data_IF_559403340992
#
_entry.id   IF_559403340992
#
_cell.length_a   1.000
_cell.length_b   1.000
_cell.length_c   1.000
_cell.angle_alpha   90.00
_cell.angle_beta   90.00
_cell.angle_gamma   90.00
#
_symmetry.space_group_name_H-M   'P 1'
#
loop_
_entity.id
_entity.type
_entity.pdbx_description
1 polymer ?
#
# COMPACT_ATOMS: atom_id res chain seq x y z
N UNK A 1 -10.87 -22.71 18.09
CA UNK A 1 -10.25 -22.22 17.05
C UNK A 1 -9.89 -21.41 16.74
N UNK A 2 -8.61 -21.10 16.18
CA UNK A 2 -7.92 -19.44 16.06
C UNK A 2 -8.70 -18.94 14.12
N UNK A 3 -9.65 -17.32 14.70
CA UNK A 3 -10.40 -17.45 13.50
C UNK A 3 -8.95 -16.81 12.25
N UNK A 4 -9.33 -17.11 11.30
CA UNK A 4 -8.52 -16.68 9.72
C UNK A 4 -8.83 -15.54 9.49
N UNK A 5 -8.13 -14.51 9.21
CA UNK A 5 -8.71 -13.31 8.26
C UNK A 5 -7.74 -13.26 6.99
N UNK A 6 -8.16 -13.26 5.82
CA UNK A 6 -7.87 -13.10 4.36
C UNK A 6 -7.33 -11.54 4.56
N UNK A 7 -5.93 -11.36 3.79
CA UNK A 7 -5.73 -10.21 3.41
C UNK A 7 -5.51 -10.12 2.15
N UNK A 8 -6.25 -8.99 1.09
CA UNK A 8 -5.85 -8.94 -0.44
C UNK A 8 -5.02 -8.08 -0.75
N UNK A 9 -4.27 -6.88 0.60
CA UNK A 9 -3.41 -6.01 0.10
C UNK A 9 -1.96 -6.71 -0.50
N UNK A 10 -1.21 -5.72 -0.91
CA UNK A 10 0.40 -6.32 -1.26
C UNK A 10 0.85 -7.26 0.10
N UNK A 11 1.70 -8.11 -0.61
CA UNK A 11 2.35 -8.61 0.74
C UNK A 11 2.81 -8.27 1.62
N UNK A 12 3.98 -6.75 1.41
CA UNK A 12 4.70 -6.73 2.56
C UNK A 12 3.57 -5.06 3.20
N UNK A 13 2.48 -5.12 2.57
CA UNK A 13 1.51 -4.06 3.36
C UNK A 13 1.08 -5.18 4.58
N UNK A 14 0.81 -6.44 3.76
CA UNK A 14 0.11 -7.54 4.82
C UNK A 14 1.00 -7.85 6.11
N UNK A 15 1.80 -7.64 5.84
CA UNK A 15 2.72 -8.03 6.96
C UNK A 15 2.73 -7.25 8.07
N UNK A 16 2.54 -6.38 8.17
CA UNK A 16 2.11 -5.30 9.01
C UNK A 16 0.92 -5.31 10.02
N UNK A 17 0.05 -5.92 9.09
CA UNK A 17 -1.38 -5.61 9.22
C UNK A 17 -1.32 -7.44 10.17
N UNK A 18 -0.71 -8.42 9.39
CA UNK A 18 -0.83 -9.27 10.15
C UNK A 18 -0.33 -9.75 11.77
N UNK A 19 1.42 -8.91 11.48
CA UNK A 19 1.33 -8.41 13.34
C UNK A 19 0.00 -8.29 13.78
N UNK A 20 -0.53 -7.24 13.59
CA UNK A 20 -1.87 -6.32 13.98
C UNK A 20 -2.73 -7.16 14.92
N UNK A 21 -3.13 -8.21 13.68
CA UNK A 21 -4.20 -9.42 13.51
C UNK A 21 -3.92 -10.53 14.65
N UNK A 22 -2.31 -11.08 14.77
CA UNK A 22 -1.93 -11.85 15.66
C UNK A 22 -1.86 -11.43 17.31
N UNK A 23 -1.34 -10.15 17.46
CA UNK A 23 -1.68 -9.17 18.46
C UNK A 23 -3.51 -9.44 19.44
N UNK A 24 -3.87 -9.57 18.38
CA UNK A 24 -5.66 -9.69 18.46
C UNK A 24 -5.88 -11.43 18.71
N UNK A 25 -4.99 -12.25 18.34
CA UNK A 25 -5.14 -13.85 18.13
C UNK A 25 -5.88 -13.87 17.10
N UNK A 26 -6.10 -13.21 15.98
CA UNK A 26 -6.61 -13.53 14.68
C UNK A 26 -4.57 -14.25 13.92
N UNK A 27 -5.37 -15.10 13.13
CA UNK A 27 -4.64 -15.97 12.39
C UNK A 27 -4.61 -15.30 10.74
N UNK A 28 -3.81 -14.36 10.15
CA UNK A 28 -3.78 -13.70 9.03
C UNK A 28 -3.75 -15.15 7.93
N UNK A 29 -3.90 -15.02 7.11
CA UNK A 29 -3.89 -15.76 5.74
C UNK A 29 -3.79 -14.29 4.67
N UNK A 30 -2.36 -14.56 3.94
CA UNK A 30 -1.95 -13.26 3.21
C UNK A 30 -2.44 -14.22 1.33
N UNK A 31 -3.27 -13.37 0.81
CA UNK A 31 -3.46 -13.80 -0.69
C UNK A 31 -3.79 -12.79 -1.30
N UNK A 32 -2.65 -12.12 -1.77
CA UNK A 32 -2.82 -10.54 -2.21
C UNK A 32 -3.86 -10.38 -3.22
N UNK A 33 -4.20 -9.43 -3.98
CA UNK A 33 -4.96 -9.61 -4.96
C UNK A 33 -4.31 -8.79 -6.21
N UNK A 34 -2.61 -8.30 -4.98
CA UNK A 34 -1.88 -6.87 -6.35
C UNK A 34 -0.58 -7.71 -5.92
N UNK A 35 0.15 -7.20 -7.33
CA UNK A 35 1.83 -7.74 -6.69
C UNK A 35 2.69 -6.22 -7.32
N UNK A 36 3.39 -6.31 -6.16
CA UNK A 36 3.85 -4.90 -6.27
C UNK A 36 5.85 -5.51 -7.68
N UNK A 37 5.65 -5.21 -9.04
CA UNK A 37 6.26 -4.96 -10.22
C UNK A 37 7.09 -3.72 -10.22
N UNK A 38 8.51 -4.29 -10.25
CA UNK A 38 9.58 -3.05 -10.97
C UNK A 38 9.41 -2.77 -12.06
N UNK A 39 9.41 -1.75 -12.61
CA UNK A 39 8.97 -1.19 -14.26
C UNK A 39 10.35 -1.12 -14.41
N UNK A 40 10.82 -1.62 -16.12
CA UNK A 40 11.73 -1.45 -16.86
C UNK A 40 12.18 0.20 -17.15
N UNK A 41 11.68 1.07 -15.82
CA UNK A 41 12.24 2.37 -15.84
C UNK A 41 13.49 3.12 -15.53
N UNK A 42 14.47 3.47 -16.10
CA UNK A 42 15.57 4.28 -15.43
C UNK A 42 15.30 5.41 -14.90
N UNK A 43 16.04 6.27 -13.74
CA UNK A 43 15.72 7.68 -13.49
C UNK A 43 16.48 8.53 -14.64
N UNK A 44 15.93 9.44 -14.94
CA UNK A 44 16.56 10.14 -16.10
C UNK A 44 18.16 10.81 -15.67
N UNK A 45 19.28 10.95 -16.74
CA UNK A 45 20.28 11.28 -15.96
C UNK A 45 20.29 12.88 -16.41
N UNK A 46 21.11 13.44 -15.35
CA UNK A 46 21.45 14.50 -15.04
C UNK A 46 21.29 15.27 -13.74
N UNK A 47 21.62 16.54 -13.52
CA UNK A 47 21.46 17.01 -11.81
C UNK A 47 20.29 17.76 -11.48
N UNK A 48 19.81 16.88 -10.51
CA UNK A 48 19.00 16.81 -9.60
C UNK A 48 19.17 17.77 -8.53
N UNK A 49 18.28 18.91 -7.87
CA UNK A 49 18.72 19.78 -6.78
C UNK A 49 18.42 18.60 -4.91
N UNK A 50 17.04 18.19 -5.38
CA UNK A 50 16.80 16.84 -4.36
C UNK A 50 15.97 15.97 -5.28
N UNK A 51 15.67 15.01 -4.57
CA UNK A 51 14.89 13.75 -4.84
C UNK A 51 13.70 13.64 -3.53
N UNK A 52 12.56 13.20 -4.60
CA UNK A 52 11.23 13.02 -3.61
C UNK A 52 10.61 11.88 -3.64
N UNK A 53 10.55 11.20 -2.54
CA UNK A 53 9.23 9.73 -2.63
C UNK A 53 8.41 9.34 -1.27
N UNK A 54 7.18 9.21 -1.98
CA UNK A 54 6.49 8.86 -0.89
C UNK A 54 6.10 7.28 -0.59
N UNK A 55 6.75 6.23 -0.41
CA UNK A 55 6.58 5.27 -0.63
C UNK A 55 8.52 4.41 -0.61
N UNK A 56 8.34 3.31 0.42
CA UNK A 56 9.72 2.50 0.46
C UNK A 56 9.81 1.67 -0.82
N UNK A 57 8.74 1.16 -1.71
CA UNK A 57 9.07 0.58 -2.48
C UNK A 57 9.57 1.05 -3.64
N UNK A 58 9.89 2.25 -4.01
CA UNK A 58 10.45 3.23 -4.77
C UNK A 58 11.97 2.62 -4.35
N UNK A 59 12.27 2.81 -3.46
CA UNK A 59 13.85 2.38 -3.33
C UNK A 59 14.19 1.01 -3.23
N UNK A 60 13.46 0.07 -3.92
CA UNK A 60 13.51 -1.49 -3.94
C UNK A 60 13.87 -1.19 -5.41
N UNK A 61 12.41 -1.11 -6.42
CA UNK A 61 13.08 -0.96 -7.40
C UNK A 61 14.15 -0.34 -8.28
N UNK A 62 14.76 0.94 -7.53
CA UNK A 62 15.83 1.12 -7.98
C UNK A 62 16.93 0.34 -8.42
N UNK A 63 17.47 -0.06 -9.49
CA UNK A 63 18.91 -1.00 -9.91
C UNK A 63 19.64 -0.01 -8.75
N UNK A 64 21.11 -1.26 -8.97
CA UNK A 64 22.22 -0.88 -7.84
C UNK A 64 22.81 0.47 -8.44
N UNK A 65 22.74 0.75 -9.99
CA UNK A 65 24.17 1.31 -10.49
C UNK A 65 22.92 2.69 -10.00
N UNK A 66 21.36 3.12 -10.25
CA UNK A 66 21.07 4.21 -10.27
C UNK A 66 21.05 4.73 -8.57
N UNK A 67 20.91 3.50 -7.86
CA UNK A 67 20.90 3.96 -6.32
C UNK A 67 21.78 4.45 -6.40
N UNK A 68 22.99 3.99 -6.00
CA UNK A 68 24.45 4.81 -6.04
C UNK A 68 24.87 5.80 -6.44
N UNK A 69 24.37 6.06 -7.91
CA UNK A 69 24.08 7.07 -8.15
C UNK A 69 23.24 8.49 -7.44
N UNK A 70 22.07 7.66 -7.38
CA UNK A 70 20.87 9.34 -6.45
C UNK A 70 21.55 8.98 -4.93
N UNK A 71 21.76 8.28 -4.35
CA UNK A 71 22.36 8.12 -2.57
C UNK A 71 23.33 9.47 -2.24
N UNK A 72 23.68 9.87 -3.07
CA UNK A 72 24.35 11.25 -2.91
C UNK A 72 23.86 12.65 -3.17
N UNK A 73 22.24 12.75 -3.26
CA UNK A 73 21.66 13.87 -3.54
C UNK A 73 20.79 13.73 -2.25
N UNK A 74 20.13 14.74 -1.77
CA UNK A 74 19.15 14.89 -1.00
C UNK A 74 17.67 14.60 -1.12
N UNK A 75 17.54 13.29 -0.30
CA UNK A 75 16.04 12.62 -0.42
C UNK A 75 15.08 13.83 0.57
N UNK A 76 14.38 14.16 0.07
CA UNK A 76 12.82 14.42 0.65
C UNK A 76 11.91 13.33 0.86
N UNK A 77 11.16 12.50 1.89
CA UNK A 77 9.96 11.75 2.06
C UNK A 77 9.30 11.98 2.73
N UNK A 78 7.69 11.07 2.37
CA UNK A 78 6.36 11.22 2.95
C UNK A 78 6.77 9.71 4.18
N UNK A 79 6.52 9.98 5.24
CA UNK A 79 6.56 9.22 6.10
C UNK A 79 7.54 8.36 6.61
N UNK A 80 7.45 7.75 7.91
CA UNK A 80 8.98 7.57 8.53
C UNK A 80 9.15 6.35 7.75
N UNK A 81 8.26 5.15 7.45
CA UNK A 81 8.62 4.43 6.83
C UNK A 81 9.60 4.15 5.75
N UNK A 82 9.37 5.18 4.53
CA UNK A 82 10.12 5.38 3.24
C UNK A 82 11.70 6.05 4.12
N UNK A 83 11.79 6.84 5.27
CA UNK A 83 12.69 7.46 5.30
C UNK A 83 14.27 6.42 6.21
N UNK A 84 13.38 5.51 7.06
CA UNK A 84 13.96 4.01 7.62
C UNK A 84 14.72 3.17 6.17
N UNK A 85 13.57 2.97 5.35
CA UNK A 85 14.12 2.19 4.10
C UNK A 85 15.18 2.88 3.19
N UNK A 86 14.84 3.82 2.69
CA UNK A 86 16.12 5.11 2.09
C UNK A 86 17.06 4.57 3.18
N UNK A 87 17.61 4.90 3.84
CA UNK A 87 19.02 4.84 4.81
C UNK A 87 19.27 3.59 4.91
N UNK A 88 18.63 2.59 5.15
CA UNK A 88 18.77 0.78 5.24
C UNK A 88 19.47 0.32 3.17
N UNK A 89 19.23 1.16 2.61
CA UNK A 89 19.23 1.00 0.64
C UNK A 89 20.50 1.80 0.64
N UNK A 90 21.20 2.52 1.69
CA UNK A 90 22.25 3.35 1.70
C UNK A 90 21.97 4.78 1.00
N UNK A 91 20.86 5.13 1.11
CA UNK A 91 20.77 6.72 0.73
C UNK A 91 21.53 7.42 2.21
N UNK A 92 22.32 8.19 1.86
CA UNK A 92 23.11 9.20 3.08
C UNK A 92 22.79 10.44 3.47
N UNK A 93 21.90 11.15 2.53
CA UNK A 93 21.25 12.52 2.88
C UNK A 93 19.80 12.36 3.47
N UNK A 94 19.02 11.92 3.93
CA UNK A 94 17.57 11.65 3.86
C UNK A 94 17.04 12.11 5.12
N UNK A 95 16.43 13.28 4.50
CA UNK A 95 16.01 14.45 5.45
C UNK A 95 14.88 13.65 6.41
N UNK A 96 13.79 14.53 7.47
CA UNK A 96 13.27 14.14 8.24
C UNK A 96 12.00 14.32 7.65
N UNK A 97 11.47 12.95 8.04
CA UNK A 97 9.99 12.57 7.17
C UNK A 97 8.98 13.52 7.52
N UNK A 98 8.04 13.87 6.27
CA UNK A 98 7.10 14.33 6.33
C UNK A 98 6.13 13.53 6.92
N UNK A 99 4.74 14.09 7.55
CA UNK A 99 3.56 13.90 7.41
C UNK A 99 2.63 13.04 6.38
N UNK A 100 2.84 14.35 5.22
CA UNK A 100 1.73 14.54 4.25
C UNK A 100 2.67 15.00 3.30
N UNK A 101 1.79 14.97 2.29
CA UNK A 101 2.27 15.53 1.00
C UNK A 101 2.45 16.92 0.93
N UNK A 102 1.27 17.63 1.51
CA UNK A 102 1.34 19.11 1.79
C UNK A 102 2.22 19.42 2.17
N UNK A 103 2.49 18.69 3.73
CA UNK A 103 4.26 18.89 4.61
C UNK A 103 5.17 18.79 3.90
N UNK A 104 5.44 18.22 3.28
CA UNK A 104 6.80 17.97 2.52
C UNK A 104 6.78 19.18 1.62
N UNK A 105 5.36 19.31 0.45
CA UNK A 105 5.58 20.14 -0.70
C UNK A 105 6.21 22.11 -0.10
N UNK A 106 5.31 22.22 1.15
CA UNK A 106 5.37 23.76 2.06
C UNK A 106 7.09 23.41 2.66
N UNK A 107 7.65 22.51 3.02
CA UNK A 107 8.99 22.51 3.58
C UNK A 107 10.19 22.76 2.38
N UNK A 108 9.77 22.15 1.45
CA UNK A 108 10.56 22.08 0.33
C UNK A 108 10.76 23.88 -0.54
N UNK A 109 9.43 24.38 -0.65
CA UNK A 109 9.25 25.70 -1.11
C UNK A 109 9.75 26.95 -0.11
N UNK A 110 9.87 26.36 1.08
CA UNK A 110 11.13 27.21 2.09
C UNK A 110 12.57 26.79 1.80
N UNK A 111 12.62 26.10 1.50
CA UNK A 111 14.13 25.39 2.06
C UNK A 111 14.97 25.48 0.54
N UNK A 112 14.17 25.00 -0.52
CA UNK A 112 15.00 24.94 -2.04
C UNK A 112 14.89 26.51 -2.80
N UNK A 113 15.67 26.63 -3.43
CA UNK A 113 15.58 27.65 -4.57
C UNK A 113 14.45 27.65 -5.71
N UNK A 114 13.86 28.53 -5.93
CA UNK A 114 13.68 29.07 -6.97
C UNK A 114 13.81 28.00 -8.06
N UNK A 115 12.67 27.29 -8.48
CA UNK A 115 13.31 26.27 -9.60
C UNK A 115 14.08 25.35 -9.55
N UNK A 116 14.28 24.56 -7.99
CA UNK A 116 14.89 23.90 -8.08
C UNK A 116 14.37 22.61 -8.49
N UNK A 117 15.19 21.70 -9.53
CA UNK A 117 14.99 20.19 -9.71
C UNK A 117 14.94 19.27 -9.27
N UNK A 118 13.66 19.16 -9.20
CA UNK A 118 13.09 17.74 -8.55
C UNK A 118 12.94 16.75 -8.86
N UNK A 119 13.47 15.20 -8.30
CA UNK A 119 13.38 13.97 -9.04
C UNK A 119 12.11 12.89 -8.24
N UNK A 120 11.06 13.18 -8.36
CA UNK A 120 10.23 11.88 -7.84
C UNK A 120 10.10 10.45 -8.29
N UNK A 121 10.98 9.60 -7.51
CA UNK A 121 10.77 8.17 -7.22
C UNK A 121 9.67 8.19 -7.01
N UNK A 122 8.91 7.16 -7.77
CA UNK A 122 7.05 6.95 -7.85
C UNK A 122 6.88 5.58 -8.14
N UNK A 123 5.66 5.31 -7.59
CA UNK A 123 4.81 4.52 -8.59
C UNK A 123 3.74 4.74 -9.37
N UNK A 124 3.22 3.95 -10.46
CA UNK A 124 2.69 4.04 -11.41
C UNK A 124 1.03 4.49 -10.92
N UNK A 125 0.28 3.97 -10.03
CA UNK A 125 -0.45 3.91 -9.27
C UNK A 125 -0.98 3.95 -8.01
N UNK A 126 -0.29 6.01 -8.48
CA UNK A 126 -0.48 7.04 -7.15
C UNK A 126 -1.55 8.25 -7.66
N UNK A 127 -1.66 8.63 -6.18
CA UNK A 127 -2.77 9.64 -6.35
C UNK A 127 -1.66 10.92 -6.92
N UNK A 128 -2.24 11.93 -7.59
CA UNK A 128 -1.43 13.33 -8.32
C UNK A 128 -1.25 14.27 -6.88
N UNK A 129 -1.42 13.72 -5.73
CA UNK A 129 -1.24 14.81 -4.57
C UNK A 129 0.41 15.62 -3.94
N UNK A 130 1.16 14.80 -4.75
CA UNK A 130 2.63 15.28 -3.78
C UNK A 130 2.62 15.97 -5.06
N UNK A 131 2.70 15.41 -6.43
CA UNK A 131 3.19 16.80 -7.51
C UNK A 131 2.10 17.79 -7.62
N UNK A 132 0.92 17.63 -7.72
CA UNK A 132 -0.10 18.77 -7.66
C UNK A 132 0.30 19.60 -6.34
N UNK A 133 0.81 19.70 -5.16
CA UNK A 133 1.38 19.80 -3.83
C UNK A 133 2.60 20.57 -4.05
N UNK A 134 3.48 20.39 -5.02
CA UNK A 134 4.74 20.64 -5.39
C UNK A 134 4.39 21.72 -6.56
N UNK A 135 3.73 21.08 -7.16
CA UNK A 135 3.18 22.33 -8.83
C UNK A 135 2.73 23.56 -7.93
N UNK A 136 1.86 23.51 -7.36
CA UNK A 136 1.59 24.82 -6.32
C UNK A 136 2.61 25.73 -5.27
N UNK A 137 3.51 24.90 -5.09
CA UNK A 137 4.40 25.37 -3.77
C UNK A 137 5.75 25.91 -5.28
N UNK A 138 5.55 26.19 -6.70
CA UNK A 138 6.35 26.50 -7.87
C UNK A 138 7.92 25.77 -7.40
N UNK A 139 7.56 24.36 -7.26
CA UNK A 139 8.86 23.84 -7.71
C UNK A 139 8.42 22.64 -8.94
N UNK A 140 10.07 22.83 -10.05
CA UNK A 140 9.60 22.02 -10.90
C UNK A 140 9.80 20.58 -10.57
N UNK A 141 8.78 19.58 -10.51
CA UNK A 141 9.75 17.96 -10.36
C UNK A 141 9.30 17.42 -11.39
N UNK A 142 9.97 16.24 -11.65
CA UNK A 142 10.03 14.88 -12.97
C UNK A 142 9.86 13.94 -11.65
N UNK A 143 8.49 13.76 -12.52
CA UNK A 143 8.56 11.87 -11.96
C UNK A 143 9.06 10.78 -12.90
N UNK A 144 9.80 9.74 -12.23
CA UNK A 144 9.74 8.52 -12.60
C UNK A 144 8.80 7.12 -12.09
N UNK A 145 8.54 6.90 -12.72
CA UNK A 145 7.69 5.56 -12.37
C UNK A 145 8.47 3.95 -12.45
N UNK A 146 8.69 3.72 -11.07
CA UNK A 146 10.03 2.95 -10.93
C UNK A 146 9.20 1.38 -10.60
N UNK A 147 7.87 1.57 -9.88
CA UNK A 147 7.19 0.20 -9.67
C UNK A 147 5.57 0.66 -10.25
N UNK A 148 4.79 -0.45 -10.13
CA UNK A 148 2.98 -0.72 -10.78
C UNK A 148 2.86 -1.75 -9.72
N UNK A 149 1.67 -1.68 -8.96
CA UNK A 149 0.71 -2.58 -8.42
C UNK A 149 -0.09 -2.99 -9.37
N UNK A 150 0.84 -4.49 -9.77
CA UNK A 150 -0.54 -5.01 -10.99
C UNK A 150 -1.85 -6.02 -10.62
N UNK A 151 -2.36 -5.99 -11.03
CA UNK A 151 -3.45 -7.23 -10.83
C UNK A 151 -2.98 -8.57 -10.49
N UNK A 152 -3.20 -9.66 -9.99
CA UNK A 152 -2.62 -11.11 -9.95
C UNK A 152 -3.75 -11.61 -10.78
N UNK A 153 -3.46 -12.31 -11.94
CA UNK A 153 -4.23 -13.10 -12.82
C UNK A 153 -5.02 -14.48 -11.67
N UNK A 154 -4.04 -15.04 -11.42
CA UNK A 154 -5.06 -16.35 -10.21
C UNK A 154 -4.38 -16.04 -9.00
N UNK A 155 -4.75 -16.94 -7.53
CA UNK A 155 -4.08 -17.29 -6.80
C UNK A 155 -3.74 -18.78 -6.95
N UNK A 156 -2.49 -18.98 -6.10
CA UNK A 156 -2.11 -20.57 -6.25
C UNK A 156 -3.40 -21.68 -5.73
N UNK A 157 -3.35 -22.94 -5.77
CA UNK A 157 -3.84 -23.68 -4.99
C UNK A 157 -4.26 -23.56 -3.75
N UNK A 158 -2.83 -23.53 -2.89
CA UNK A 158 -2.40 -23.28 -1.48
C UNK A 158 -3.06 -21.96 -1.02
N UNK A 159 -3.12 -20.87 -1.87
CA UNK A 159 -3.60 -19.37 -1.35
C UNK A 159 -5.50 -19.65 -1.55
N UNK A 160 -5.53 -19.95 -2.52
CA UNK A 160 -7.58 -20.40 -2.68
C UNK A 160 -7.81 -21.38 -1.80
N UNK A 161 -7.43 -22.20 -1.19
CA UNK A 161 -7.29 -23.52 -0.19
C UNK A 161 -7.42 -22.30 1.20
N UNK A 162 -6.73 -21.52 1.47
CA UNK A 162 -6.25 -21.11 2.78
C UNK A 162 -7.41 -20.16 2.69
N UNK A 163 -7.38 -19.27 1.81
CA UNK A 163 -9.19 -18.08 1.39
C UNK A 163 -10.54 -18.86 2.24
N UNK A 164 -10.43 -20.17 1.51
CA UNK A 164 -11.80 -20.99 1.55
C UNK A 164 -11.64 -21.28 2.84
N UNK A 165 -10.81 -21.54 3.71
CA UNK A 165 -10.42 -21.40 5.42
C UNK A 165 -11.01 -20.53 6.18
N UNK A 166 -11.17 -19.05 5.58
CA UNK A 166 -11.21 -17.99 6.48
C UNK A 166 -12.46 -17.89 6.94
N UNK A 167 -12.37 -17.12 8.40
CA UNK A 167 -14.11 -16.44 8.44
C UNK A 167 -14.03 -15.30 8.16
N UNK A 168 -12.99 -14.62 8.10
CA UNK A 168 -13.23 -13.08 6.88
C UNK A 168 -12.28 -12.47 6.42
N UNK A 169 -12.40 -11.44 5.71
CA UNK A 169 -11.29 -11.02 4.58
C UNK A 169 -11.31 -9.47 4.98
N UNK A 170 -10.23 -8.47 4.81
CA UNK A 170 -10.06 -7.02 5.57
C UNK A 170 -9.67 -6.64 3.75
N UNK A 171 -10.53 -5.50 3.88
CA UNK A 171 -10.34 -4.76 2.25
C UNK A 171 -10.02 -3.08 2.49
N UNK A 172 -8.73 -2.80 1.99
CA UNK A 172 -8.41 -1.50 2.16
C UNK A 172 -8.78 -0.73 0.95
N UNK A 173 -8.80 -0.98 -0.25
CA UNK A 173 -9.33 -0.45 -1.34
C UNK A 173 -10.39 -1.00 -1.98
N UNK A 174 -11.25 -0.59 -2.76
CA UNK A 174 -11.92 -0.50 -3.99
C UNK A 174 -11.33 -1.52 -4.76
N UNK A 175 -10.47 -1.48 -5.67
CA UNK A 175 -9.44 -1.92 -6.61
C UNK A 175 -9.34 -3.65 -6.18
N UNK A 176 -8.69 -3.43 -5.16
CA UNK A 176 -8.22 -4.54 -4.20
C UNK A 176 -9.67 -5.61 -3.62
N UNK A 177 -10.58 -5.00 -3.90
CA UNK A 177 -11.92 -5.75 -3.55
C UNK A 177 -12.23 -6.29 -4.54
N UNK A 178 -12.61 -5.68 -5.46
CA UNK A 178 -13.35 -5.96 -7.28
C UNK A 178 -11.94 -6.82 -7.62
N UNK A 179 -10.90 -7.02 -7.29
CA UNK A 179 -9.50 -7.93 -7.99
C UNK A 179 -10.18 -9.13 -7.02
N UNK A 180 -10.51 -9.02 -5.44
CA UNK A 180 -10.22 -10.08 -4.70
C UNK A 180 -11.60 -11.24 -5.18
N UNK A 181 -13.00 -10.66 -5.64
CA UNK A 181 -13.83 -11.12 -6.09
C UNK A 181 -13.41 -11.96 -7.21
N UNK A 182 -12.73 -11.42 -8.19
CA UNK A 182 -12.65 -11.85 -9.52
C UNK A 182 -11.71 -13.26 -9.19
N UNK A 183 -10.61 -13.18 -8.52
CA UNK A 183 -10.39 -14.01 -8.19
C UNK A 183 -10.31 -15.42 -7.28
N UNK A 184 -11.41 -14.87 -6.48
CA UNK A 184 -12.37 -16.13 -5.96
C UNK A 184 -13.33 -16.73 -6.93
N UNK A 185 -13.74 -15.86 -7.28
CA UNK A 185 -14.80 -16.43 -8.53
C UNK A 185 -13.89 -17.68 -9.80
N UNK A 186 -12.85 -16.66 -10.39
CA UNK A 186 -11.61 -18.09 -11.11
C UNK A 186 -11.30 -19.23 -10.55
N UNK A 187 -11.02 -19.25 -9.12
CA UNK A 187 -10.36 -20.19 -8.38
C UNK A 187 -11.87 -21.18 -7.58
N UNK A 188 -12.93 -20.77 -8.40
CA UNK A 188 -13.82 -21.53 -8.48
C UNK A 188 -14.71 -21.29 -6.50
N UNK A 189 -14.27 -20.49 -5.80
CA UNK A 189 -14.50 -20.36 -4.74
C UNK A 189 -15.78 -19.00 -4.17
N UNK A 190 -16.66 -18.86 -5.61
CA UNK A 190 -17.27 -17.20 -5.40
C UNK A 190 -18.57 -17.69 -4.29
N UNK A 191 -18.67 -18.77 -3.88
CA UNK A 191 -19.99 -18.46 -2.89
C UNK A 191 -19.51 -18.88 -1.60
N UNK A 192 -18.54 -19.59 -1.64
CA UNK A 192 -17.60 -19.44 -0.12
C UNK A 192 -16.95 -18.19 -0.06
N UNK A 193 -16.32 -17.36 -0.51
CA UNK A 193 -15.75 -15.94 -0.55
C UNK A 193 -16.94 -15.58 -0.23
N UNK A 194 -18.29 -15.46 -1.13
CA UNK A 194 -19.29 -14.75 -0.41
C UNK A 194 -19.93 -14.51 1.04
N UNK A 195 -19.92 -15.98 1.30
CA UNK A 195 -20.15 -16.40 2.70
C UNK A 195 -19.21 -15.49 3.71
N UNK A 196 -17.57 -15.07 3.50
CA UNK A 196 -17.18 -14.78 4.52
C UNK A 196 -17.67 -13.65 5.27
N UNK A 197 -17.31 -12.83 6.43
CA UNK A 197 -16.98 -11.62 6.79
C UNK A 197 -16.08 -10.87 5.82
N UNK A 198 -16.92 -9.61 5.19
CA UNK A 198 -15.62 -9.14 4.93
C UNK A 198 -15.99 -7.83 5.56
N UNK A 199 -14.62 -6.86 6.42
CA UNK A 199 -14.40 -5.92 6.76
C UNK A 199 -13.95 -4.65 5.94
N UNK A 200 -14.24 -3.71 5.54
CA UNK A 200 -14.01 -2.86 4.64
C UNK A 200 -13.52 -1.37 5.18
N UNK A 201 -12.51 -0.96 4.68
CA UNK A 201 -11.90 0.70 5.25
C UNK A 201 -13.11 1.18 4.81
N UNK A 202 -13.39 1.47 4.14
CA UNK A 202 -15.06 2.28 3.65
C UNK A 202 -16.13 2.06 3.03
N UNK A 203 -17.04 2.80 2.74
CA UNK A 203 -18.33 1.97 2.11
C UNK A 203 -17.90 1.85 0.54
N UNK A 204 -17.21 3.22 0.01
CA UNK A 204 -16.60 3.01 -1.12
C UNK A 204 -16.09 1.53 -1.74
N UNK A 205 -15.00 0.72 -0.34
CA UNK A 205 -14.60 -0.28 -0.81
C UNK A 205 -15.21 -1.53 -0.32
N UNK A 206 -15.99 -1.06 0.32
CA UNK A 206 -17.48 -1.93 0.50
C UNK A 206 -18.24 -2.63 -0.86
N UNK A 207 -18.37 -1.50 -2.40
CA UNK A 207 -19.16 -1.48 -3.48
C UNK A 207 -18.63 -2.74 -4.18
N UNK A 208 -17.80 -3.50 -4.55
CA UNK A 208 -17.65 -4.78 -5.36
C UNK A 208 -18.01 -5.80 -4.68
N UNK A 209 -17.92 -5.94 -3.45
CA UNK A 209 -18.30 -6.75 -2.72
C UNK A 209 -20.08 -7.12 -2.33
N UNK A 210 -20.58 -5.86 -2.74
CA UNK A 210 -21.84 -5.15 -2.53
C UNK A 210 -22.61 -6.09 -4.01
N UNK A 211 -21.69 -5.54 -4.65
CA UNK A 211 -22.06 -5.90 -6.01
C UNK A 211 -22.21 -7.29 -6.60
N UNK A 212 -21.32 -8.32 -6.14
CA UNK A 212 -21.34 -9.38 -6.04
C UNK A 212 -21.98 -10.26 -4.83
N UNK A 213 -22.72 -9.68 -4.58
CA UNK A 213 -23.69 -10.22 -3.32
C UNK A 213 -22.99 -10.89 -2.05
N UNK A 214 -21.86 -10.53 -1.50
CA UNK A 214 -21.46 -10.63 -0.56
C UNK A 214 -22.57 -10.65 0.56
N UNK A 215 -22.75 -11.64 1.74
CA UNK A 215 -23.36 -11.88 2.49
C UNK A 215 -23.24 -10.97 4.20
N UNK A 216 -22.47 -10.88 4.61
CA UNK A 216 -22.16 -10.11 5.46
C UNK A 216 -20.75 -9.02 5.33
N UNK A 217 -21.52 -7.92 4.95
CA UNK A 217 -20.08 -6.47 5.25
C UNK A 217 -20.91 -5.42 6.13
N UNK A 218 -19.44 -5.31 6.66
CA UNK A 218 -19.10 -4.11 7.45
C UNK A 218 -17.91 -3.08 7.11
N UNK A 219 -18.62 -1.94 7.09
CA UNK A 219 -17.40 -0.70 6.86
C UNK A 219 -17.17 -0.12 8.41
N UNK A 220 -15.50 0.55 8.33
CA UNK A 220 -15.02 0.87 9.42
C UNK A 220 -16.19 2.25 9.85
N UNK A 221 -16.20 2.99 10.86
CA UNK A 221 -16.39 4.00 11.14
C UNK A 221 -15.68 5.39 10.22
N UNK A 222 -13.96 5.19 10.59
CA UNK A 222 -13.53 6.13 10.09
C UNK A 222 -12.15 5.14 9.34
N UNK A 223 -12.10 5.33 7.99
CA UNK A 223 -11.08 5.15 7.21
C UNK A 223 -9.50 4.72 7.50
N UNK A 224 -9.18 4.32 8.49
CA UNK A 224 -7.79 4.12 9.22
C UNK A 224 -7.99 2.51 9.55
N UNK A 225 -6.84 2.32 10.43
CA UNK A 225 -6.19 0.48 10.41
C UNK A 225 -7.12 0.42 12.02
N UNK A 226 -7.27 1.68 12.85
CA UNK A 226 -7.35 0.78 13.99
C UNK A 226 -9.40 0.52 14.04
N UNK A 227 -9.62 1.80 13.29
CA UNK A 227 -11.51 1.70 13.04
C UNK A 227 -11.61 0.22 12.13
N UNK A 228 -10.46 0.03 11.25
CA UNK A 228 -10.84 -1.54 10.47
C UNK A 228 -10.94 -2.54 11.66
N UNK A 229 -9.99 -2.85 12.07
CA UNK A 229 -9.61 -3.61 13.49
C UNK A 229 -10.82 -3.64 14.55
N UNK A 230 -11.13 -2.67 14.99
CA UNK A 230 -12.76 -2.45 15.36
C UNK A 230 -13.72 -3.03 14.99
N UNK A 231 -13.87 -2.65 14.06
CA UNK A 231 -15.06 -3.43 12.83
C UNK A 231 -14.97 -4.62 12.76
N UNK A 232 -13.91 -5.04 12.74
CA UNK A 232 -13.18 -6.93 12.85
C UNK A 232 -13.70 -7.45 14.00
N UNK A 233 -13.56 -7.23 15.26
CA UNK A 233 -13.66 -7.33 16.68
C UNK A 233 -15.09 -6.99 16.80
N UNK A 234 -15.91 -6.01 16.26
CA UNK A 234 -17.34 -6.55 16.76
C UNK A 234 -18.25 -7.10 16.22
N UNK A 235 -17.91 -7.38 14.17
CA UNK A 235 -18.69 -8.22 14.02
C UNK A 235 -18.31 -9.58 14.05
N UNK A 236 -16.98 -10.34 14.59
CA UNK A 236 -16.85 -11.63 14.91
C UNK A 236 -16.65 -12.15 16.75
N UNK A 237 -16.51 -10.81 17.56
CA UNK A 237 -16.06 -10.97 18.62
C UNK A 237 -14.52 -11.17 19.03
N UNK A 238 -14.14 -11.28 19.94
CA UNK A 238 -13.07 -11.60 20.28
C UNK A 238 -12.28 -12.82 20.11
N UNK A 239 -11.00 -12.98 19.36
CA UNK A 239 -10.87 -14.54 19.25
C UNK A 239 -10.52 -15.36 20.59
N UNK A 240 -10.79 -16.48 20.76
CA UNK A 240 -11.09 -17.15 22.12
C UNK A 240 -9.41 -17.48 22.14
N UNK A 241 -8.59 -17.01 22.83
CA UNK A 241 -7.46 -17.08 23.54
C UNK A 241 -7.26 -18.24 23.19
N UNK A 242 -6.73 -19.05 22.98
CA UNK A 242 -6.09 -20.64 22.81
C UNK A 242 -5.15 -20.92 23.84
#
# INVERSE_FOLDING_TARGET
MTRRIALMRAEDDSEATAAELAARGYEAVIAPAIEIRALPSAPPEGRFDALVAASPRAFHALGEVDRARLATIPLHVVGARAARTAREVGFALVGEPAADAAALAERLARTLPPAARLLYLAGRDRKPTLEAALAAAGLAVQAVELYAAEAREVWSAREAEAVAACDGALHYSRRTAALAVALAAQAGLAQRFRALLHVCLSADVAEPLAADRAARIVSADAADEAHLMAALERALGPSPKG
#
